data_IF_946420276059
#
_entry.id   IF_946420276059
#
_cell.length_a   1.000
_cell.length_b   1.000
_cell.length_c   1.000
_cell.angle_alpha   90.00
_cell.angle_beta   90.00
_cell.angle_gamma   90.00
#
_symmetry.space_group_name_H-M   'P 1'
#
loop_
_entity.id
_entity.type
_entity.pdbx_description
1 polymer ?
#
# COMPACT_ATOMS: atom_id res chain seq x y z
N UNK A 1 3.43 16.27 -12.86
CA UNK A 1 3.59 14.39 -12.42
C UNK A 1 2.93 14.24 -13.37
N UNK A 2 3.72 13.00 -14.83
CA UNK A 2 3.44 12.75 -15.52
C UNK A 2 3.12 11.13 -14.40
N UNK A 3 2.78 9.99 -15.01
CA UNK A 3 3.08 8.57 -14.76
C UNK A 3 4.38 8.05 -14.63
N UNK A 4 5.09 8.74 -15.71
CA UNK A 4 6.55 8.63 -15.96
C UNK A 4 7.45 8.72 -14.59
N UNK A 5 7.03 9.69 -14.02
CA UNK A 5 7.93 10.70 -12.95
C UNK A 5 7.12 9.96 -11.91
N UNK A 6 5.94 9.48 -11.54
CA UNK A 6 5.53 8.67 -10.24
C UNK A 6 6.24 7.34 -10.67
N UNK A 7 6.70 6.49 -11.33
CA UNK A 7 7.12 5.34 -11.86
C UNK A 7 8.62 5.24 -11.21
N UNK A 8 9.28 6.72 -10.77
CA UNK A 8 10.72 7.07 -10.32
C UNK A 8 10.23 7.46 -8.71
N UNK A 9 9.51 6.86 -7.84
CA UNK A 9 9.26 7.67 -6.82
C UNK A 9 10.42 6.84 -6.34
N UNK A 10 10.67 5.47 -6.14
CA UNK A 10 11.49 4.63 -5.38
C UNK A 10 12.79 5.49 -5.54
N UNK A 11 13.40 5.77 -6.81
CA UNK A 11 14.81 6.53 -6.72
C UNK A 11 14.67 7.71 -6.17
N UNK A 12 13.75 8.72 -6.63
CA UNK A 12 13.55 9.89 -6.17
C UNK A 12 13.73 9.82 -4.37
N UNK A 13 12.84 9.07 -3.96
CA UNK A 13 13.05 9.08 -2.08
C UNK A 13 14.37 8.45 -2.06
N UNK A 14 14.90 7.61 -2.82
CA UNK A 14 16.32 7.47 -1.96
C UNK A 14 17.49 7.73 -2.61
N UNK A 15 17.03 8.97 -3.58
CA UNK A 15 18.61 9.81 -3.98
C UNK A 15 19.21 9.83 -2.76
N UNK A 16 20.62 9.46 -3.20
CA UNK A 16 22.19 9.35 -2.14
C UNK A 16 21.60 8.70 -0.70
N UNK A 17 20.75 7.75 -0.65
CA UNK A 17 20.16 7.34 0.33
C UNK A 17 20.22 5.23 -0.34
N UNK A 18 20.64 4.99 0.75
CA UNK A 18 21.53 3.70 0.06
C UNK A 18 20.58 2.37 1.03
N UNK A 19 19.81 2.88 2.40
CA UNK A 19 19.08 2.48 2.98
C UNK A 19 18.47 2.88 4.20
N UNK A 20 17.63 2.54 4.93
CA UNK A 20 16.92 2.74 5.88
C UNK A 20 17.04 2.18 7.30
N UNK A 21 17.07 3.00 8.27
CA UNK A 21 17.41 1.90 9.49
C UNK A 21 16.03 1.11 9.86
N UNK A 22 16.09 -0.08 10.21
CA UNK A 22 15.25 -0.96 11.19
C UNK A 22 14.56 -0.71 12.17
N UNK A 23 13.41 -0.28 11.70
CA UNK A 23 12.61 0.24 13.70
C UNK A 23 11.80 -1.14 13.84
N UNK A 24 12.04 -1.89 14.65
CA UNK A 24 11.37 -2.94 15.18
C UNK A 24 11.04 -4.34 14.41
N UNK A 25 9.89 -5.07 14.38
CA UNK A 25 9.32 -5.94 12.68
C UNK A 25 8.64 -5.60 11.84
N UNK A 26 9.08 -5.68 10.85
CA UNK A 26 8.16 -5.22 9.89
C UNK A 26 7.34 -5.91 9.28
N UNK A 27 6.10 -5.11 9.00
CA UNK A 27 5.03 -6.11 8.42
C UNK A 27 5.36 -6.00 7.33
N UNK A 28 4.09 -6.61 5.85
CA UNK A 28 4.07 -6.45 4.51
C UNK A 28 2.63 -5.51 4.02
N UNK A 29 3.11 -4.73 3.54
CA UNK A 29 2.60 -3.58 2.47
C UNK A 29 1.86 -4.66 1.27
N UNK A 30 0.77 -4.64 0.68
CA UNK A 30 0.72 -4.51 -0.73
C UNK A 30 -0.19 -3.19 -1.88
N UNK A 31 0.35 -3.00 -2.34
CA UNK A 31 0.39 -1.63 -3.34
C UNK A 31 -0.70 -2.24 -4.02
N UNK A 32 -2.28 -1.65 -4.74
CA UNK A 32 -2.84 -2.94 -5.48
C UNK A 32 -3.53 -2.32 -6.59
N UNK A 33 -2.89 -0.54 -6.61
CA UNK A 33 -3.54 0.06 -8.02
C UNK A 33 -2.79 0.80 -8.52
N UNK A 34 -2.83 1.39 -9.74
CA UNK A 34 -2.41 2.15 -10.72
C UNK A 34 -1.58 3.48 -10.07
N UNK A 35 -1.89 3.71 -9.05
CA UNK A 35 -1.75 5.17 -8.01
C UNK A 35 -1.14 4.58 -6.85
N UNK A 36 -0.59 3.78 -6.68
CA UNK A 36 0.53 2.78 -5.93
C UNK A 36 1.70 2.41 -6.29
N UNK A 37 3.12 2.66 -5.41
CA UNK A 37 4.55 2.60 -5.73
C UNK A 37 5.11 1.49 -4.59
N UNK A 38 5.47 0.45 -4.62
CA UNK A 38 6.56 -0.35 -3.83
C UNK A 38 7.78 0.59 -3.85
N UNK A 39 8.08 1.02 -2.75
CA UNK A 39 9.16 1.95 -2.33
C UNK A 39 10.14 1.54 -1.87
N UNK A 40 10.39 0.87 -0.69
CA UNK A 40 11.38 0.02 -0.37
C UNK A 40 10.84 -1.58 -0.04
N UNK A 41 11.16 -2.33 0.05
CA UNK A 41 11.24 -4.11 -0.31
C UNK A 41 12.34 -4.29 0.96
N UNK A 42 11.99 -5.78 1.85
CA UNK A 42 12.78 -5.99 2.54
C UNK A 42 14.11 -7.37 1.91
N UNK A 43 14.02 -8.38 2.45
CA UNK A 43 14.84 -9.59 1.79
C UNK A 43 14.70 -9.28 0.29
N UNK A 44 13.18 -9.45 -0.28
CA UNK A 44 12.35 -9.70 -1.63
C UNK A 44 11.50 -9.05 -1.97
N UNK A 45 11.09 -8.70 -3.17
CA UNK A 45 10.22 -7.88 -3.59
C UNK A 45 8.78 -8.28 -3.23
N UNK A 46 8.10 -9.54 -2.66
CA UNK A 46 6.96 -9.64 -2.06
C UNK A 46 6.55 -9.25 -0.15
N UNK A 47 7.97 -8.64 0.20
CA UNK A 47 8.16 -8.09 1.85
C UNK A 47 8.05 -6.52 1.08
N UNK A 48 7.29 -5.94 0.64
CA UNK A 48 6.95 -4.91 0.24
C UNK A 48 6.48 -3.84 2.06
N UNK A 49 7.48 -2.98 2.36
CA UNK A 49 7.81 -2.66 3.83
C UNK A 49 7.01 -0.73 3.79
N UNK A 50 7.40 -0.02 2.42
CA UNK A 50 7.00 1.24 2.40
C UNK A 50 6.07 1.55 1.31
N UNK A 51 4.96 1.85 1.00
CA UNK A 51 4.86 1.90 -0.49
C UNK A 51 3.91 3.80 -0.29
N UNK A 52 4.60 4.02 -1.51
CA UNK A 52 4.05 5.56 -1.88
C UNK A 52 2.79 5.11 -2.37
N UNK A 53 1.31 5.98 -2.60
CA UNK A 53 0.42 6.54 -3.32
C UNK A 53 -0.08 7.86 -3.52
N UNK A 54 -0.62 7.95 -4.77
CA UNK A 54 -1.30 9.62 -4.97
C UNK A 54 -2.91 9.22 -4.92
N UNK A 55 -3.74 10.25 -4.42
CA UNK A 55 -4.90 10.02 -4.14
C UNK A 55 -5.67 11.67 -4.93
N UNK A 56 -6.20 11.75 -5.80
CA UNK A 56 -6.48 13.05 -6.35
C UNK A 56 -4.85 13.87 -6.72
N UNK A 57 -5.10 14.87 -6.16
CA UNK A 57 -3.88 15.47 -5.77
C UNK A 57 -2.69 15.25 -5.41
N UNK A 58 -3.03 14.76 -4.25
CA UNK A 58 -2.13 14.68 -2.93
C UNK A 58 -1.37 13.09 -2.69
N UNK A 59 -0.45 13.22 -1.97
CA UNK A 59 0.75 12.39 -2.06
C UNK A 59 1.10 11.76 -0.66
N UNK A 60 1.17 10.44 -0.67
CA UNK A 60 1.32 9.79 1.02
C UNK A 60 2.22 8.52 0.99
N UNK A 61 2.90 8.52 1.53
CA UNK A 61 3.73 6.90 2.45
C UNK A 61 3.08 6.56 3.44
N UNK A 62 2.93 5.13 2.83
CA UNK A 62 2.76 4.10 4.07
C UNK A 62 4.07 3.14 4.18
N UNK A 63 3.86 3.18 5.74
CA UNK A 63 5.19 2.08 6.20
C UNK A 63 4.31 1.06 6.86
N UNK A 64 4.96 -0.42 6.71
CA UNK A 64 4.45 -1.25 7.27
C UNK A 64 5.19 -1.36 8.92
N UNK A 65 5.23 -0.18 9.79
CA UNK A 65 5.40 -0.14 10.93
C UNK A 65 5.34 1.02 11.32
N UNK A 66 4.25 1.05 12.92
CA UNK A 66 4.20 2.14 13.10
C UNK A 66 5.16 2.98 13.90
N UNK A 67 6.69 3.01 14.03
CA UNK A 67 7.25 3.91 14.54
C UNK A 67 7.93 4.82 13.75
N UNK A 68 7.83 4.31 12.05
CA UNK A 68 8.73 5.11 11.23
C UNK A 68 7.92 6.72 11.20
N UNK A 69 6.48 6.66 11.31
CA UNK A 69 6.04 8.31 11.25
C UNK A 69 6.89 9.38 12.45
N UNK A 70 7.28 8.66 13.51
CA UNK A 70 8.30 9.57 14.36
C UNK A 70 9.88 9.88 13.79
N UNK A 71 10.22 8.94 12.89
CA UNK A 71 11.45 9.70 12.01
C UNK A 71 11.22 11.46 11.20
N UNK A 72 9.66 11.44 11.13
CA UNK A 72 9.46 12.66 10.63
C UNK A 72 9.29 13.65 11.27
N UNK A 73 9.67 13.84 12.74
CA UNK A 73 8.86 14.56 13.57
C UNK A 73 9.78 14.97 14.61
N UNK A 74 11.43 14.11 14.40
CA UNK A 74 12.35 14.60 15.07
C UNK A 74 13.67 15.13 14.05
N UNK A 75 14.29 15.87 14.43
CA UNK A 75 15.91 16.64 13.75
C UNK A 75 16.86 15.70 13.37
N UNK A 76 16.91 14.81 13.85
CA UNK A 76 18.37 14.02 14.82
C UNK A 76 17.84 12.33 14.19
N UNK A 77 16.90 12.00 13.34
CA UNK A 77 17.44 10.84 12.73
C UNK A 77 18.81 10.75 11.88
N UNK A 78 19.23 9.17 11.96
CA UNK A 78 19.61 9.10 10.75
C UNK A 78 19.50 9.11 9.65
N UNK A 79 18.30 9.12 9.44
CA UNK A 79 17.54 8.52 7.89
C UNK A 79 17.43 10.11 7.51
N UNK A 80 18.04 11.43 7.59
CA UNK A 80 17.30 12.43 7.57
C UNK A 80 17.44 12.81 6.05
N UNK A 81 18.57 12.04 5.35
CA UNK A 81 18.54 12.35 3.53
C UNK A 81 17.15 11.38 3.12
N UNK A 82 16.93 10.40 3.80
CA UNK A 82 15.15 10.56 3.19
C UNK A 82 14.53 11.00 3.72
N UNK A 83 14.63 11.57 4.63
CA UNK A 83 13.17 12.85 4.98
C UNK A 83 13.31 13.64 4.31
N UNK A 84 14.36 14.07 4.04
CA UNK A 84 13.84 15.59 3.16
C UNK A 84 13.74 15.09 1.54
N UNK A 85 14.04 13.90 0.89
CA UNK A 85 13.52 13.74 0.06
C UNK A 85 12.17 13.63 -0.22
N UNK A 86 11.86 12.79 0.73
CA UNK A 86 10.20 12.46 1.47
C UNK A 86 9.31 13.82 0.97
N UNK A 87 10.39 14.99 2.01
CA UNK A 87 9.68 16.13 2.45
C UNK A 87 8.74 17.06 0.75
N UNK A 88 10.71 17.08 0.09
CA UNK A 88 10.25 17.25 -1.18
C UNK A 88 9.08 16.77 -2.35
N UNK A 89 9.21 15.38 -2.24
CA UNK A 89 8.33 14.70 -3.07
C UNK A 89 6.92 14.94 -2.46
N UNK A 90 6.62 14.41 -1.09
CA UNK A 90 5.01 14.74 -0.62
C UNK A 90 4.96 16.34 -0.96
N UNK A 91 5.33 17.23 -0.26
CA UNK A 91 4.91 18.35 -0.15
C UNK A 91 4.92 19.54 -1.63
N UNK A 92 6.25 19.25 -2.53
CA UNK A 92 6.60 19.76 -3.74
C UNK A 92 7.23 20.92 -2.77
N UNK A 93 7.46 21.42 -1.86
CA UNK A 93 7.60 22.33 -1.26
C UNK A 93 8.94 22.00 -0.38
N UNK A 94 10.03 22.89 -0.54
CA UNK A 94 11.37 22.39 0.42
C UNK A 94 11.54 22.76 1.75
N UNK A 95 10.29 23.58 1.88
CA UNK A 95 10.19 24.65 3.47
C UNK A 95 8.60 23.32 4.54
N UNK A 96 8.04 22.35 3.84
CA UNK A 96 7.12 22.01 4.07
C UNK A 96 7.00 21.78 5.40
N UNK A 97 6.22 21.60 6.63
CA UNK A 97 6.48 20.83 7.88
C UNK A 97 5.84 19.65 8.36
N UNK A 98 6.17 19.06 8.90
CA UNK A 98 5.84 17.40 9.44
C UNK A 98 5.17 18.10 11.14
N UNK A 99 3.64 17.22 10.91
CA UNK A 99 2.82 17.43 12.13
C UNK A 99 1.91 16.30 12.37
N UNK A 100 2.38 16.23 13.53
CA UNK A 100 1.82 15.45 14.33
C UNK A 100 0.30 14.85 14.38
N UNK A 101 -0.49 14.20 14.00
CA UNK A 101 -2.50 14.24 14.20
C UNK A 101 -2.82 12.72 15.17
N UNK A 102 -1.69 12.16 15.15
CA UNK A 102 -1.82 11.46 16.32
C UNK A 102 -2.81 11.40 17.56
N UNK A 103 -2.55 13.18 18.35
CA UNK A 103 -3.78 13.70 19.02
C UNK A 103 -4.68 14.63 18.75
N UNK A 104 -5.41 14.88 17.77
CA UNK A 104 -6.26 15.54 16.97
C UNK A 104 -7.12 14.37 16.61
N UNK A 105 -8.71 15.09 16.60
CA UNK A 105 -9.56 13.90 16.05
C UNK A 105 -10.55 15.38 14.99
N UNK A 106 -9.77 16.60 14.71
CA UNK A 106 -10.25 17.21 13.87
C UNK A 106 -8.91 17.99 12.85
N UNK A 107 -9.32 18.29 11.68
CA UNK A 107 -8.79 18.73 10.09
C UNK A 107 -8.98 20.26 10.18
N UNK A 108 -9.78 20.81 11.21
CA UNK A 108 -10.11 22.56 10.37
C UNK A 108 -8.91 23.56 10.47
N UNK A 109 -7.38 22.85 11.32
CA UNK A 109 -6.42 23.83 11.18
C UNK A 109 -5.27 23.57 10.49
N UNK A 110 -5.46 22.34 9.65
CA UNK A 110 -4.69 22.13 8.81
C UNK A 110 -4.42 22.67 7.59
N UNK A 111 -3.25 23.39 6.76
CA UNK A 111 -2.87 23.99 5.90
C UNK A 111 -2.25 23.38 4.90
N UNK A 112 -2.94 22.95 3.34
CA UNK A 112 -2.90 21.84 3.08
C UNK A 112 -1.16 21.73 2.15
N UNK A 113 -0.76 23.04 1.51
CA UNK A 113 0.58 23.40 0.75
C UNK A 113 1.86 23.34 1.78
N UNK A 114 1.45 23.79 3.02
CA UNK A 114 2.56 23.79 4.06
C UNK A 114 2.88 22.94 4.99
N UNK A 115 2.09 21.89 5.06
CA UNK A 115 1.60 20.82 6.03
C UNK A 115 2.18 19.26 5.88
N UNK A 116 2.98 18.65 5.98
CA UNK A 116 3.08 17.07 5.94
C UNK A 116 2.35 16.42 7.27
N UNK A 117 1.02 15.99 6.85
CA UNK A 117 0.80 15.38 8.49
C UNK A 117 1.43 14.23 8.45
N UNK A 118 1.60 13.30 10.01
CA UNK A 118 2.27 12.22 10.24
C UNK A 118 1.69 11.49 11.32
N UNK A 119 0.87 10.23 10.78
CA UNK A 119 -0.13 9.72 11.62
C UNK A 119 0.75 8.27 11.86
N UNK A 120 0.85 7.67 13.15
CA UNK A 120 1.01 6.59 13.65
C UNK A 120 0.16 5.23 13.35
N UNK A 121 -1.09 5.97 12.76
CA UNK A 121 -2.50 4.45 12.74
C UNK A 121 -2.57 3.85 13.65
N UNK A 122 -2.36 4.42 14.80
CA UNK A 122 -2.45 2.93 15.96
C UNK A 122 -3.83 3.60 16.85
N UNK A 123 -4.38 4.89 16.80
CA UNK A 123 -5.25 5.57 17.62
C UNK A 123 -6.49 5.49 16.46
N UNK A 124 -7.90 5.34 17.22
CA UNK A 124 -8.81 5.28 16.62
C UNK A 124 -9.32 6.93 16.49
N UNK A 125 -9.95 7.54 15.10
CA UNK A 125 -10.25 8.50 14.76
C UNK A 125 -11.55 8.50 14.57
N UNK A 126 -12.47 9.27 14.40
CA UNK A 126 -13.43 9.63 14.37
C UNK A 126 -13.88 9.44 12.34
N UNK A 127 -15.24 9.14 12.18
CA UNK A 127 -15.54 9.25 10.88
C UNK A 127 -15.41 10.23 10.43
N UNK A 128 -15.74 11.03 10.64
CA UNK A 128 -15.68 12.64 10.01
C UNK A 128 -14.38 12.96 9.92
N UNK A 129 -13.47 12.45 10.56
CA UNK A 129 -11.81 12.92 10.67
C UNK A 129 -11.56 12.32 9.36
N UNK A 130 -11.70 10.90 9.20
CA UNK A 130 -11.37 10.06 8.08
C UNK A 130 -11.74 10.31 6.89
N UNK A 131 -12.91 11.20 6.82
CA UNK A 131 -13.91 11.26 5.82
C UNK A 131 -12.82 12.70 5.44
N UNK A 132 -12.39 13.60 6.87
CA UNK A 132 -11.64 15.13 5.99
C UNK A 132 -10.76 14.72 5.65
N UNK A 133 -9.50 13.96 6.01
CA UNK A 133 -8.36 13.16 5.73
C UNK A 133 -8.42 12.62 3.92
N UNK A 134 -10.00 12.22 3.87
CA UNK A 134 -9.59 11.73 2.60
C UNK A 134 -10.06 13.21 1.33
N UNK A 135 -10.61 14.07 2.11
CA UNK A 135 -11.18 14.95 1.17
C UNK A 135 -9.52 15.87 1.32
N UNK A 136 -8.91 15.99 2.23
CA UNK A 136 -7.17 16.71 2.45
C UNK A 136 -6.54 16.21 1.21
N UNK A 137 -6.22 14.59 1.29
CA UNK A 137 -5.48 14.45 0.06
C UNK A 137 -6.01 14.30 -1.05
N UNK A 138 -7.04 14.33 -1.45
CA UNK A 138 -7.82 14.41 -2.81
C UNK A 138 -7.59 15.85 -3.42
N UNK A 139 -7.48 16.72 -2.70
CA UNK A 139 -7.28 18.09 -2.80
C UNK A 139 -5.34 18.19 -2.74
N UNK A 140 -4.61 17.79 -2.60
CA UNK A 140 -3.40 17.91 -2.75
C UNK A 140 -2.54 18.17 -1.85
N UNK A 141 -3.36 17.39 -0.23
CA UNK A 141 -2.17 17.52 0.85
C UNK A 141 -1.75 15.89 0.95
N UNK A 142 -0.59 16.19 1.89
CA UNK A 142 0.79 15.28 1.87
C UNK A 142 0.08 14.66 3.05
N UNK A 143 0.78 13.43 3.42
CA UNK A 143 0.30 12.33 4.35
C UNK A 143 1.26 11.16 4.43
N UNK A 144 2.22 11.17 5.71
CA UNK A 144 2.92 10.17 6.16
C UNK A 144 2.42 9.34 7.21
N UNK A 145 1.87 8.21 7.08
CA UNK A 145 1.47 6.90 7.78
C UNK A 145 2.03 5.88 7.79
N UNK A 146 1.65 5.17 9.22
CA UNK A 146 2.73 4.27 9.73
C UNK A 146 1.88 2.87 9.92
N UNK A 147 2.18 1.79 10.28
CA UNK A 147 0.93 0.88 10.93
C UNK A 147 1.61 -0.64 11.13
N UNK A 148 1.43 -1.40 12.32
CA UNK A 148 2.03 -2.22 12.68
C UNK A 148 0.56 -3.55 12.69
N UNK A 149 0.47 -3.29 11.38
CA UNK A 149 -1.42 -4.70 11.27
C UNK A 149 -1.11 -5.79 12.38
N UNK A 150 0.02 -6.67 12.05
CA UNK A 150 0.10 -8.05 12.14
C UNK A 150 0.35 -7.47 14.24
N UNK A 151 0.66 -6.82 14.68
CA UNK A 151 0.91 -5.92 16.26
C UNK A 151 -0.26 -5.85 16.81
N UNK A 152 -1.23 -5.04 16.00
CA UNK A 152 -2.71 -4.30 16.49
C UNK A 152 -3.68 -6.24 16.43
N UNK A 153 -3.31 -6.81 15.67
CA UNK A 153 -4.07 -8.40 15.65
C UNK A 153 -3.40 -9.42 16.79
N UNK A 154 -2.31 -9.33 17.76
CA UNK A 154 -1.67 -9.83 18.59
C UNK A 154 -2.76 -9.20 20.09
N UNK A 155 -2.56 -8.02 19.85
CA UNK A 155 -3.62 -7.32 21.10
C UNK A 155 -4.88 -7.57 21.23
N UNK A 156 -5.45 -7.70 19.65
CA UNK A 156 -6.85 -8.26 18.89
C UNK A 156 -7.70 -9.52 18.61
N UNK A 157 -7.13 -10.21 19.73
CA UNK A 157 -7.36 -11.56 19.12
C UNK A 157 -8.68 -12.46 18.09
N UNK A 158 -9.44 -11.71 18.82
CA UNK A 158 -10.80 -11.75 18.06
C UNK A 158 -11.64 -11.23 16.76
N UNK A 159 -10.79 -10.24 16.43
CA UNK A 159 -10.80 -9.51 15.44
C UNK A 159 -9.84 -9.79 14.06
N UNK A 160 -10.50 -9.51 12.92
CA UNK A 160 -9.89 -9.67 12.13
C UNK A 160 -9.09 -8.25 11.45
N UNK A 161 -8.17 -8.20 10.61
CA UNK A 161 -7.39 -7.03 9.92
C UNK A 161 -8.99 -5.59 9.25
N UNK A 162 -9.60 -6.55 8.96
CA UNK A 162 -10.62 -5.77 8.11
C UNK A 162 -11.60 -4.70 9.69
N UNK A 163 -11.14 -4.84 10.93
CA UNK A 163 -11.87 -4.61 12.10
C UNK A 163 -10.60 -3.27 12.78
N UNK A 164 -9.92 -3.32 11.82
CA UNK A 164 -8.49 -2.76 12.24
C UNK A 164 -8.79 -1.23 11.45
N UNK A 165 -9.31 -0.04 12.38
CA UNK A 165 -9.88 1.18 12.06
C UNK A 165 -9.00 2.04 10.77
N UNK A 166 -7.79 1.76 10.78
CA UNK A 166 -6.78 1.89 9.32
C UNK A 166 -7.24 1.06 8.40
N UNK A 167 -7.67 0.29 8.41
CA UNK A 167 -7.51 -0.52 7.68
C UNK A 167 -8.52 -0.11 5.92
N UNK A 168 -9.16 0.65 6.71
CA UNK A 168 -10.44 1.08 5.90
C UNK A 168 -9.84 2.43 4.88
N UNK A 169 -9.02 2.64 5.68
CA UNK A 169 -8.24 4.09 5.37
C UNK A 169 -7.15 3.59 4.25
N UNK A 170 -6.09 2.44 4.47
CA UNK A 170 -5.45 1.77 3.75
C UNK A 170 -6.06 1.26 2.28
N UNK A 171 -7.11 0.49 2.29
CA UNK A 171 -8.31 0.38 1.06
C UNK A 171 -8.74 1.45 0.17
N UNK A 172 -8.96 2.72 0.76
CA UNK A 172 -9.51 3.98 0.27
C UNK A 172 -8.14 4.88 -0.71
N UNK A 173 -6.81 4.21 0.00
CA UNK A 173 -5.47 4.70 -0.76
C UNK A 173 -4.70 4.14 -1.24
N UNK A 174 -5.34 2.60 -1.48
CA UNK A 174 -4.89 1.33 -2.91
C UNK A 174 -4.15 0.56 -2.16
N UNK A 175 -4.12 1.08 -1.04
CA UNK A 175 -2.60 0.08 -0.15
C UNK A 175 -3.68 -1.12 0.76
N UNK A 176 -3.11 -2.41 0.44
CA UNK A 176 -3.71 -3.69 1.48
C UNK A 176 -2.71 -4.24 2.77
N UNK A 177 -3.10 -3.97 3.89
CA UNK A 177 -2.81 -4.49 4.80
C UNK A 177 -2.54 -6.25 4.78
N UNK A 178 -1.56 -6.37 5.65
CA UNK A 178 -1.62 -8.57 5.83
C UNK A 178 -0.84 -8.42 7.09
N UNK A 179 -1.37 -10.06 7.36
CA UNK A 179 -1.26 -10.39 8.94
C UNK A 179 -0.01 -11.17 8.53
N UNK A 180 1.08 -10.64 8.21
CA UNK A 180 2.46 -10.65 8.45
C UNK A 180 3.50 -10.13 8.76
N UNK A 181 4.58 -10.82 8.74
CA UNK A 181 6.05 -10.01 8.91
C UNK A 181 6.82 -9.92 7.54
N UNK A 182 7.56 -8.88 7.50
CA UNK A 182 8.98 -8.60 6.40
C UNK A 182 10.05 -9.27 7.02
N UNK A 183 10.94 -10.04 5.99
CA UNK A 183 12.02 -10.54 6.36
C UNK A 183 13.01 -9.54 5.76
N UNK A 184 14.00 -8.94 6.69
CA UNK A 184 14.47 -7.44 6.51
C UNK A 184 16.12 -7.84 7.40
N UNK A 185 16.68 -7.40 6.33
CA UNK A 185 18.37 -6.68 6.26
C UNK A 185 17.95 -5.93 7.46
N UNK A 186 19.09 -5.24 8.35
CA UNK A 186 19.25 -3.77 9.59
C UNK A 186 20.79 -3.51 9.42
N UNK A 187 20.48 -2.30 8.39
CA UNK A 187 19.63 -1.45 8.00
C UNK A 187 18.73 -2.13 6.53
N UNK A 188 17.72 -1.65 6.02
CA UNK A 188 16.65 -2.15 5.37
C UNK A 188 17.60 -1.72 4.31
N UNK A 189 18.06 -2.91 2.88
CA UNK A 189 18.65 -1.92 2.04
C UNK A 189 17.81 -1.61 1.11
N UNK A 190 18.07 -0.43 0.10
CA UNK A 190 17.40 -0.16 -1.31
C UNK A 190 18.09 -0.94 -2.06
N UNK A 191 17.01 -1.41 -2.58
CA UNK A 191 17.23 -2.34 -3.96
C UNK A 191 16.34 -2.04 -5.05
N UNK A 192 17.12 -0.98 -5.77
CA UNK A 192 16.01 -0.69 -6.86
C UNK A 192 15.57 -2.02 -7.89
N UNK A 193 16.16 -2.85 -8.01
CA UNK A 193 15.85 -4.04 -8.69
C UNK A 193 14.16 -4.91 -8.05
N UNK A 194 14.52 -5.16 -6.71
CA UNK A 194 13.40 -5.22 -6.27
C UNK A 194 11.96 -4.45 -6.23
N UNK A 195 11.99 -3.22 -6.40
CA UNK A 195 10.61 -2.61 -6.56
C UNK A 195 10.50 -1.82 -7.89
N UNK A 196 11.45 -2.46 -8.83
CA UNK A 196 10.65 -3.03 -10.56
C UNK A 196 9.36 -2.93 -11.00
N UNK A 197 8.76 -4.00 -9.85
CA UNK A 197 7.14 -4.26 -9.95
C UNK A 197 6.04 -2.90 -9.29
N UNK A 198 5.74 -2.33 -10.08
CA UNK A 198 5.04 -0.94 -9.28
C UNK A 198 3.82 -1.60 -8.64
N UNK A 199 3.07 -2.15 -8.61
CA UNK A 199 1.68 -2.64 -7.97
C UNK A 199 1.07 -4.01 -8.29
N UNK A 200 0.58 -4.78 -7.83
CA UNK A 200 -0.28 -5.88 -8.30
C UNK A 200 -0.67 -5.46 -9.72
N UNK A 201 -1.70 -4.62 -9.80
CA UNK A 201 -2.09 -4.25 -10.78
C UNK A 201 -1.48 -4.60 -12.21
N UNK A 202 -0.55 -3.66 -11.99
CA UNK A 202 0.67 -3.74 -13.02
C UNK A 202 1.35 -4.85 -13.63
N UNK A 203 1.76 -5.73 -12.53
CA UNK A 203 2.68 -7.35 -12.21
C UNK A 203 1.07 -8.27 -13.13
N UNK A 204 0.12 -8.10 -12.92
CA UNK A 204 -1.24 -8.82 -13.60
C UNK A 204 -1.16 -8.85 -15.52
N UNK A 205 -0.88 -6.76 -15.29
CA UNK A 205 -0.90 -6.18 -16.58
C UNK A 205 0.52 -6.81 -17.65
N UNK A 206 1.47 -7.51 -16.72
CA UNK A 206 2.56 -7.45 -17.33
C UNK A 206 2.69 -9.03 -17.81
N UNK A 207 1.74 -9.65 -16.72
CA UNK A 207 1.55 -11.20 -17.15
C UNK A 207 0.54 -11.64 -18.58
N UNK A 208 -0.71 -10.63 -18.45
CA UNK A 208 -1.10 -10.63 -19.97
C UNK A 208 -0.46 -10.38 -21.02
N UNK A 209 0.67 -9.84 -21.01
CA UNK A 209 1.45 -9.96 -22.20
C UNK A 209 2.72 -10.77 -22.52
N UNK A 210 3.10 -11.46 -20.97
CA UNK A 210 4.32 -12.40 -20.48
C UNK A 210 3.63 -13.53 -19.38
N UNK A 211 2.74 -14.21 -19.97
CA UNK A 211 1.64 -15.34 -19.11
C UNK A 211 3.11 -16.43 -17.96
N UNK A 212 4.10 -15.88 -18.73
CA UNK A 212 5.11 -17.14 -18.45
C UNK A 212 6.28 -16.57 -17.72
N UNK A 213 6.02 -15.03 -16.84
CA UNK A 213 6.98 -14.95 -16.17
C UNK A 213 7.02 -15.15 -14.84
N UNK A 214 8.08 -16.01 -14.36
CA UNK A 214 7.81 -16.67 -13.32
C UNK A 214 7.96 -15.61 -12.05
N UNK A 215 8.88 -15.10 -12.30
CA UNK A 215 8.44 -13.78 -11.16
C UNK A 215 7.52 -12.89 -10.80
N UNK A 216 6.74 -12.60 -11.90
CA UNK A 216 5.82 -12.04 -11.71
C UNK A 216 4.20 -12.76 -11.17
N UNK A 217 4.17 -13.98 -11.64
CA UNK A 217 3.67 -15.08 -11.26
C UNK A 217 4.20 -15.37 -9.31
N UNK A 218 5.12 -15.73 -9.20
CA UNK A 218 5.40 -15.46 -7.61
C UNK A 218 4.97 -14.66 -6.95
N UNK A 219 5.16 -13.34 -7.05
CA UNK A 219 4.22 -11.76 -6.60
C UNK A 219 2.89 -11.87 -6.80
N UNK A 220 2.25 -12.46 -8.01
CA UNK A 220 0.69 -12.61 -7.63
C UNK A 220 0.35 -13.65 -6.40
N UNK A 221 0.80 -14.57 -6.85
CA UNK A 221 0.54 -15.74 -5.70
C UNK A 221 1.10 -15.59 -4.38
N UNK A 222 2.03 -14.85 -4.21
CA UNK A 222 2.49 -14.31 -2.69
C UNK A 222 1.51 -13.24 -2.05
N UNK A 223 0.64 -12.37 -3.16
CA UNK A 223 0.07 -11.03 -2.32
C UNK A 223 -1.49 -11.89 -2.06
N UNK A 224 -2.01 -13.26 -3.06
CA UNK A 224 -3.19 -13.64 -2.85
C UNK A 224 -2.90 -15.13 -1.58
N UNK A 225 -1.89 -15.19 -1.13
CA UNK A 225 -1.84 -15.76 0.11
C UNK A 225 -1.46 -15.33 1.35
N UNK A 226 -1.27 -14.04 1.13
CA UNK A 226 -0.78 -13.22 2.02
C UNK A 226 -2.47 -11.96 2.52
N UNK A 227 -3.49 -12.32 1.61
CA UNK A 227 -4.24 -11.36 1.53
C UNK A 227 -5.78 -12.12 2.30
N UNK A 228 -4.72 -13.70 2.82
CA UNK A 228 -6.24 -14.54 3.36
C UNK A 228 -6.78 -15.75 1.90
N UNK A 229 -6.65 -15.49 0.77
CA UNK A 229 -6.98 -16.43 -0.01
C UNK A 229 -5.88 -17.77 0.09
N UNK A 230 -6.49 -18.55 0.71
CA UNK A 230 -6.23 -19.91 0.47
C UNK A 230 -8.00 -20.20 -0.72
N UNK A 231 -6.54 -20.24 -2.36
CA UNK A 231 -8.01 -20.91 -3.35
C UNK A 231 -7.86 -22.47 -2.30
N UNK A 232 -8.81 -22.69 -2.12
CA UNK A 232 -9.09 -24.26 -1.78
C UNK A 232 -9.10 -25.21 -3.50
N UNK A 233 -7.79 -25.57 -3.62
CA UNK A 233 -8.04 -26.23 -4.75
C UNK A 233 -8.09 -25.30 -5.95
N UNK A 234 -7.58 -24.30 -6.47
CA UNK A 234 -7.29 -23.41 -8.13
C UNK A 234 -6.09 -23.99 -8.26
N UNK A 235 -5.87 -24.78 -9.08
CA UNK A 235 -4.09 -24.72 -9.23
C UNK A 235 -3.97 -23.66 -9.75
N UNK A 236 -2.45 -23.67 -10.26
CA UNK A 236 -2.13 -22.22 -10.80
C UNK A 236 -2.26 -22.30 -11.93
N UNK A 237 -2.55 -23.00 -13.06
CA UNK A 237 -2.98 -23.52 -13.69
C UNK A 237 -4.46 -22.57 -14.52
N UNK A 238 -5.40 -22.51 -13.05
CA UNK A 238 -6.47 -21.51 -13.71
C UNK A 238 -6.19 -20.12 -13.16
N UNK A 239 -5.46 -19.56 -12.55
CA UNK A 239 -4.64 -18.05 -12.53
C UNK A 239 -4.28 -17.91 -13.70
N UNK A 240 -3.53 -19.09 -14.93
CA UNK A 240 -3.24 -18.58 -16.03
C UNK A 240 -3.73 -18.81 -17.04
N UNK A 241 -4.64 -19.25 -16.55
CA UNK A 241 -6.02 -19.92 -17.70
C UNK A 241 -6.66 -18.18 -17.88
N UNK A 242 -6.98 -17.45 -16.10
CA UNK A 242 -8.23 -16.49 -16.51
C UNK A 242 -7.21 -15.25 -17.06
N UNK A 243 -5.46 -15.45 -16.56
CA UNK A 243 -4.49 -14.52 -17.47
C UNK A 243 -4.99 -14.41 -19.16
N UNK A 244 -4.26 -16.19 -19.24
CA UNK A 244 -4.51 -16.11 -20.54
C UNK A 244 -5.56 -16.16 -21.49
N UNK A 245 -6.97 -16.73 -20.47
CA UNK A 245 -8.19 -16.14 -21.25
C UNK A 245 -8.90 -15.22 -20.90
N UNK A 246 -8.30 -13.91 -20.13
CA UNK A 246 -8.49 -12.56 -20.18
C UNK A 246 -9.26 -11.83 -21.40
N UNK A 247 -9.00 -12.52 -22.56
CA UNK A 247 -9.30 -12.05 -24.35
C UNK A 247 -11.03 -12.43 -24.49
N UNK A 248 -11.04 -13.51 -23.80
CA UNK A 248 -12.54 -14.26 -23.62
C UNK A 248 -13.56 -13.50 -22.43
N UNK A 249 -14.55 -13.55 -23.23
CA UNK A 249 -15.59 -12.92 -22.18
C UNK A 249 -16.18 -13.53 -20.96
N UNK A 250 -15.48 -13.66 -19.66
CA UNK A 250 -15.52 -14.53 -18.45
C UNK A 250 -16.39 -13.55 -17.71
N UNK A 251 -18.11 -13.95 -17.72
CA UNK A 251 -18.92 -14.04 -16.67
C UNK A 251 -18.47 -14.49 -15.38
N UNK A 252 -18.42 -13.27 -14.49
CA UNK A 252 -18.41 -13.94 -13.08
C UNK A 252 -19.31 -14.63 -12.12
N UNK A 253 -19.98 -16.10 -12.33
CA UNK A 253 -20.74 -16.90 -12.16
C UNK A 253 -20.93 -16.60 -10.30
N UNK A 254 -21.13 -15.73 -9.81
CA UNK A 254 -22.20 -15.22 -8.24
C UNK A 254 -23.23 -15.45 -7.93
N UNK A 255 -23.62 -16.24 -7.71
CA UNK A 255 -25.68 -16.86 -7.57
C UNK A 255 -25.35 -16.92 -5.92
N UNK A 256 -24.49 -17.20 -4.87
CA UNK A 256 -24.17 -17.54 -3.56
C UNK A 256 -24.30 -16.16 -2.43
N UNK A 257 -24.87 -15.77 -2.10
CA UNK A 257 -25.29 -14.53 -1.37
C UNK A 257 -24.31 -14.58 -0.66
N UNK A 258 -23.14 -13.99 -0.38
CA UNK A 258 -21.62 -13.74 0.78
C UNK A 258 -22.12 -13.01 2.00
N UNK A 259 -22.74 -13.79 2.90
CA UNK A 259 -23.29 -12.85 4.58
C UNK A 259 -22.07 -12.76 4.49
N UNK A 260 -21.32 -12.48 5.04
CA UNK A 260 -19.62 -12.33 5.72
C UNK A 260 -19.15 -11.24 4.85
N UNK A 261 -19.27 -10.56 6.12
CA UNK A 261 -18.00 -9.23 5.67
C UNK A 261 -17.04 -9.18 5.60
N UNK A 262 -16.18 -10.08 5.91
CA UNK A 262 -14.48 -10.93 5.65
C UNK A 262 -14.62 -11.16 3.89
N UNK A 263 -15.29 -11.72 4.01
CA UNK A 263 -15.57 -12.40 2.84
C UNK A 263 -15.79 -11.32 1.50
N UNK A 264 -16.48 -10.95 1.79
CA UNK A 264 -16.91 -9.35 0.67
C UNK A 264 -15.98 -8.29 0.68
N UNK A 265 -14.58 -8.54 1.87
CA UNK A 265 -13.42 -7.40 1.67
C UNK A 265 -12.61 -8.20 1.15
N UNK A 266 -12.44 -9.79 1.33
CA UNK A 266 -11.52 -10.18 -0.05
C UNK A 266 -11.91 -10.76 -1.54
N UNK A 267 -13.22 -10.72 -1.56
CA UNK A 267 -13.81 -10.90 -2.73
C UNK A 267 -13.68 -9.81 -3.51
N UNK A 268 -13.59 -8.28 -2.86
CA UNK A 268 -13.57 -7.01 -3.37
C UNK A 268 -11.59 -7.10 -3.50
N UNK A 269 -10.71 -7.23 -2.88
CA UNK A 269 -9.62 -7.56 -3.80
C UNK A 269 -8.99 -8.25 -4.66
N UNK A 270 -9.86 -9.81 -4.21
CA UNK A 270 -9.52 -10.53 -5.23
C UNK A 270 -9.99 -10.25 -6.63
N UNK A 271 -11.78 -9.33 -6.97
CA UNK A 271 -12.03 -8.66 -7.47
C UNK A 271 -11.10 -7.23 -8.22
N UNK A 272 -10.42 -6.76 -7.74
CA UNK A 272 -9.82 -5.56 -7.99
C UNK A 272 -8.61 -6.31 -8.78
N UNK A 273 -7.82 -7.75 -8.14
CA UNK A 273 -6.94 -8.43 -8.81
C UNK A 273 -7.34 -8.76 -10.43
N UNK A 274 -8.35 -9.42 -10.21
CA UNK A 274 -9.66 -9.89 -11.87
C UNK A 274 -9.42 -9.36 -12.22
N UNK A 275 -10.00 -7.87 -12.26
CA UNK A 275 -10.78 -6.89 -12.60
C UNK A 275 -9.49 -5.68 -13.28
N UNK A 276 -8.30 -6.16 -13.03
CA UNK A 276 -6.73 -5.51 -13.35
C UNK A 276 -6.46 -5.96 -14.50
N UNK A 277 -7.13 -7.56 -14.75
CA UNK A 277 -6.90 -8.82 -16.26
C UNK A 277 -7.58 -8.18 -17.18
N UNK A 278 -7.25 -8.04 -18.76
CA UNK A 278 -7.52 -7.51 -19.73
C UNK A 278 -9.01 -8.78 -19.90
N UNK A 279 -9.88 -7.67 -20.54
CA UNK A 279 -11.42 -8.07 -20.71
C UNK A 279 -12.49 -8.65 -19.57
N UNK A 280 -11.85 -8.53 -18.64
CA UNK A 280 -12.76 -9.41 -17.51
C UNK A 280 -13.65 -7.83 -17.10
N UNK A 281 -15.09 -7.64 -17.18
CA UNK A 281 -15.94 -6.54 -16.34
C UNK A 281 -16.41 -6.96 -15.13
N UNK A 282 -16.16 -6.26 -14.32
CA UNK A 282 -16.72 -6.51 -13.05
C UNK A 282 -18.02 -6.79 -13.36
N UNK A 283 -18.79 -7.45 -11.90
CA UNK A 283 -19.93 -7.95 -11.99
C UNK A 283 -21.10 -6.53 -11.87
N UNK A 284 -21.70 -6.54 -12.84
CA UNK A 284 -23.08 -5.62 -12.56
C UNK A 284 -22.44 -4.03 -13.34
N UNK A 285 -21.70 -3.98 -14.22
CA UNK A 285 -21.46 -2.65 -15.25
C UNK A 285 -21.74 -2.96 -16.89
#
# INVERSE_FOLDING_TARGET
MDDNEFDQVPQILFEDVTSLSKLGTLGTLIPMTNDTRAVLCGDDSKNVVVVATRVGNGRCLVFAHNGYPGIFLTNDTKDKGFVENCRRWLSREEDAQFESINATDSMDKVKKSETILVWNGHNNKSDKFMDDLCIYLKEGGALVCGVTAWGWLQGNKNKLLSDFPFARFCDYIGVKLVDNYASCANPILFRSELVKFKNIYQVVQALASEPNNVENLSIVESAIKKLGGTLPGVPLEPLQNIVLNAGSNVTPVSSCPIKDKSCRQQSISMCTILCALPGIKAPGK
#
